data_IF_839543458174
#
_entry.id   IF_839543458174
#
_cell.length_a   1.000
_cell.length_b   1.000
_cell.length_c   1.000
_cell.angle_alpha   90.00
_cell.angle_beta   90.00
_cell.angle_gamma   90.00
#
_symmetry.space_group_name_H-M   'P 1'
#
loop_
_entity.id
_entity.type
_entity.pdbx_description
1 polymer ?
#
# COMPACT_ATOMS: atom_id res chain seq x y z
N UNK A 1 -20.87 37.13 -8.54
CA UNK A 1 -20.64 35.49 -8.60
C UNK A 1 -19.51 34.91 -9.32
N UNK A 2 -18.75 34.11 -8.36
CA UNK A 2 -17.53 33.91 -9.50
C UNK A 2 -17.94 32.49 -9.82
N UNK A 3 -17.63 32.43 -10.89
CA UNK A 3 -17.36 31.25 -12.24
C UNK A 3 -17.53 30.35 -11.42
N UNK A 4 -16.77 29.70 -10.62
CA UNK A 4 -16.21 28.55 -9.76
C UNK A 4 -17.23 28.52 -8.47
N UNK A 5 -17.93 29.13 -8.49
CA UNK A 5 -19.14 29.71 -7.21
C UNK A 5 -20.35 28.14 -8.40
N UNK A 6 -20.53 29.13 -9.56
CA UNK A 6 -21.61 28.82 -10.41
C UNK A 6 -21.48 27.43 -10.50
N UNK A 7 -20.09 26.56 -11.30
CA UNK A 7 -19.71 25.49 -11.54
C UNK A 7 -19.78 24.63 -10.56
N UNK A 8 -19.61 24.86 -9.02
CA UNK A 8 -19.76 24.01 -8.10
C UNK A 8 -21.11 23.80 -7.76
N UNK A 9 -22.43 24.77 -7.91
CA UNK A 9 -23.86 24.22 -7.65
C UNK A 9 -24.18 24.07 -9.08
N UNK A 10 -23.96 23.85 -10.00
CA UNK A 10 -23.92 22.74 -10.97
C UNK A 10 -23.95 21.32 -10.37
N UNK A 11 -22.76 21.29 -10.65
CA UNK A 11 -21.98 19.60 -10.03
C UNK A 11 -22.96 19.14 -8.70
N UNK A 12 -22.97 20.14 -7.67
CA UNK A 12 -23.84 19.08 -6.62
C UNK A 12 -25.56 19.25 -6.82
N UNK A 13 -26.15 20.27 -8.57
CA UNK A 13 -27.16 19.17 -8.54
C UNK A 13 -27.01 18.80 -9.31
N UNK A 14 -26.10 18.03 -10.20
CA UNK A 14 -26.42 17.43 -11.36
C UNK A 14 -25.97 15.66 -10.08
N UNK A 15 -25.08 15.81 -9.45
CA UNK A 15 -24.94 15.05 -7.99
C UNK A 15 -26.40 14.36 -7.19
N UNK A 16 -27.42 15.27 -7.37
CA UNK A 16 -27.82 15.20 -6.26
C UNK A 16 -29.62 14.92 -6.82
N UNK A 17 -29.42 14.91 -8.40
CA UNK A 17 -30.66 15.04 -9.24
C UNK A 17 -30.33 12.89 -9.83
N UNK A 18 -28.82 12.38 -9.64
CA UNK A 18 -28.68 10.88 -10.15
C UNK A 18 -28.14 9.99 -8.78
N UNK A 19 -28.21 10.85 -7.37
CA UNK A 19 -27.56 10.02 -6.74
C UNK A 19 -27.79 10.57 -5.32
N UNK A 20 -27.52 10.62 -3.95
CA UNK A 20 -27.64 10.81 -2.35
C UNK A 20 -26.22 10.90 -2.61
N UNK A 21 -25.84 11.92 -2.15
CA UNK A 21 -24.46 12.58 -1.49
C UNK A 21 -24.20 11.65 0.05
N UNK A 22 -23.30 10.87 0.56
CA UNK A 22 -23.28 10.55 2.07
C UNK A 22 -22.28 11.78 2.85
N UNK A 23 -21.03 11.91 1.56
CA UNK A 23 -20.24 13.57 2.46
C UNK A 23 -19.87 14.04 1.30
N UNK A 24 -19.28 14.99 1.11
CA UNK A 24 -18.02 15.94 0.28
C UNK A 24 -17.46 16.95 1.09
N UNK A 25 -16.01 16.95 0.30
CA UNK A 25 -15.52 18.00 0.89
C UNK A 25 -14.74 19.04 -0.04
N UNK A 26 -14.79 19.97 -0.03
CA UNK A 26 -14.26 20.96 -1.01
C UNK A 26 -13.32 21.94 -0.32
N UNK A 27 -11.89 21.33 -0.01
CA UNK A 27 -10.71 22.33 0.00
C UNK A 27 -10.47 23.42 -0.89
N UNK A 28 -9.98 24.19 -0.69
CA UNK A 28 -9.49 25.59 -1.20
C UNK A 28 -7.70 25.00 -1.29
N UNK A 29 -7.23 24.65 -2.78
CA UNK A 29 -5.79 24.95 -3.13
C UNK A 29 -5.03 25.83 -3.98
N UNK A 30 -3.81 26.22 -3.18
CA UNK A 30 -3.05 27.26 -4.38
C UNK A 30 -1.73 26.30 -4.82
N UNK A 31 -1.45 26.13 -6.08
CA UNK A 31 -0.64 26.24 -7.02
C UNK A 31 0.41 27.15 -7.08
N UNK A 32 1.74 26.87 -6.15
CA UNK A 32 2.88 27.66 -6.62
C UNK A 32 3.93 27.71 -7.52
N UNK A 33 4.48 28.56 -7.57
CA UNK A 33 5.66 27.84 -8.79
C UNK A 33 6.96 28.21 -8.05
N UNK A 34 7.68 26.85 -7.85
CA UNK A 34 9.08 26.30 -7.62
C UNK A 34 9.84 28.00 -8.17
N UNK A 35 10.39 28.81 -7.61
CA UNK A 35 11.15 29.93 -8.60
C UNK A 35 12.78 29.52 -8.28
N UNK A 36 13.34 28.72 -7.31
CA UNK A 36 14.73 28.52 -7.10
C UNK A 36 15.12 26.92 -8.09
N UNK A 37 14.75 26.36 -8.70
CA UNK A 37 15.16 25.03 -8.75
C UNK A 37 15.44 25.67 -10.73
N UNK A 38 16.39 25.47 -11.17
CA UNK A 38 17.31 25.19 -12.09
C UNK A 38 17.57 23.94 -12.96
N UNK A 39 16.49 23.19 -12.33
CA UNK A 39 16.00 22.13 -13.36
C UNK A 39 14.92 21.71 -14.05
N UNK A 40 15.39 21.03 -14.92
CA UNK A 40 14.48 20.65 -16.16
C UNK A 40 12.78 20.37 -16.00
N UNK A 41 12.34 20.42 -15.04
CA UNK A 41 10.97 19.87 -14.41
C UNK A 41 10.17 20.93 -13.86
N UNK A 42 9.12 21.62 -14.11
CA UNK A 42 8.72 22.78 -13.84
C UNK A 42 7.45 21.60 -11.91
N UNK A 43 8.47 22.17 -11.17
CA UNK A 43 7.59 21.13 -9.78
C UNK A 43 6.86 22.46 -9.38
N UNK A 44 5.56 22.18 -9.19
CA UNK A 44 4.91 23.30 -8.67
C UNK A 44 4.78 22.62 -6.85
N UNK A 45 4.45 23.45 -6.12
CA UNK A 45 3.75 23.04 -4.91
C UNK A 45 2.46 23.65 -4.60
N UNK A 46 2.03 22.33 -4.56
CA UNK A 46 0.43 22.62 -3.73
C UNK A 46 0.28 23.18 -2.23
N UNK A 47 -0.30 24.25 -1.91
CA UNK A 47 -0.60 24.74 -0.58
C UNK A 47 -1.87 24.38 -0.27
N UNK A 48 -2.37 23.74 0.69
CA UNK A 48 -4.05 23.70 1.56
C UNK A 48 -3.59 24.17 3.15
N UNK A 49 -4.92 25.09 3.20
CA UNK A 49 -5.29 25.12 4.77
C UNK A 49 -5.38 24.42 5.96
N UNK A 50 -4.83 24.68 7.29
CA UNK A 50 -5.09 23.22 8.10
C UNK A 50 -6.40 23.06 8.60
N UNK A 51 -7.49 24.07 8.42
CA UNK A 51 -8.41 24.32 8.66
C UNK A 51 -9.00 23.20 7.77
N UNK A 52 -8.61 23.10 6.42
CA UNK A 52 -9.37 22.67 5.08
C UNK A 52 -8.70 20.78 5.34
N UNK A 53 -7.52 20.77 5.73
CA UNK A 53 -6.66 19.53 6.30
C UNK A 53 -7.80 18.94 7.16
N UNK A 54 -7.87 19.31 8.22
CA UNK A 54 -8.55 18.52 9.30
C UNK A 54 -9.88 18.41 8.87
N UNK A 55 -10.68 19.18 8.17
CA UNK A 55 -12.15 19.19 7.77
C UNK A 55 -11.71 17.65 6.66
N UNK A 56 -11.19 17.94 6.10
CA UNK A 56 -11.06 16.44 5.15
C UNK A 56 -11.23 15.35 5.76
N UNK A 57 -9.97 15.29 6.44
CA UNK A 57 -9.69 13.59 7.92
C UNK A 57 -10.89 13.44 8.31
N UNK A 58 -11.45 14.49 8.57
CA UNK A 58 -12.67 14.36 10.19
C UNK A 58 -13.90 14.03 8.67
N UNK A 59 -13.92 14.37 7.86
CA UNK A 59 -15.16 13.78 6.76
C UNK A 59 -14.96 12.48 5.92
N UNK A 60 -13.83 12.34 6.39
CA UNK A 60 -13.26 11.18 5.32
C UNK A 60 -13.39 10.21 6.59
N UNK A 61 -13.65 10.21 8.03
CA UNK A 61 -13.40 9.22 9.00
C UNK A 61 -12.28 8.84 9.51
N UNK A 62 -10.87 9.66 8.96
CA UNK A 62 -9.39 9.45 9.67
C UNK A 62 -9.44 9.82 10.57
N UNK A 63 -10.06 9.67 11.78
CA UNK A 63 -10.46 9.77 13.34
C UNK A 63 -8.79 9.99 14.00
N UNK A 64 -7.79 8.70 13.53
CA UNK A 64 -6.70 8.68 14.34
C UNK A 64 -5.53 9.75 13.51
N UNK A 65 -5.68 9.64 12.26
CA UNK A 65 -4.73 10.86 12.01
C UNK A 65 -5.39 12.23 12.57
N UNK A 66 -6.51 12.86 12.52
CA UNK A 66 -6.92 13.45 13.03
C UNK A 66 -6.31 13.89 14.60
N UNK A 67 -6.77 13.01 15.16
CA UNK A 67 -5.72 13.03 16.64
C UNK A 67 -4.33 13.32 16.33
N UNK A 68 -3.32 12.79 15.86
CA UNK A 68 -1.93 12.85 15.72
C UNK A 68 -1.94 14.42 14.73
N UNK A 69 -2.48 14.64 14.41
CA UNK A 69 -1.92 15.98 13.30
C UNK A 69 -3.01 17.13 13.84
N UNK A 70 -4.02 16.77 14.42
CA UNK A 70 -4.80 17.77 15.32
C UNK A 70 -4.05 18.78 16.22
N UNK A 71 -3.10 17.97 17.21
CA UNK A 71 -2.44 18.80 18.28
C UNK A 71 -1.25 19.08 17.56
N UNK A 72 -0.95 18.65 16.70
CA UNK A 72 0.18 19.59 16.28
C UNK A 72 0.03 20.27 15.07
N UNK A 73 -0.23 21.82 15.93
CA UNK A 73 -0.25 22.71 15.50
C UNK A 73 0.69 23.42 14.58
N UNK A 74 -0.12 23.46 13.12
CA UNK A 74 1.46 24.30 12.23
C UNK A 74 1.13 25.50 12.73
N UNK A 75 2.07 26.00 13.62
CA UNK A 75 2.25 27.25 14.08
C UNK A 75 3.54 27.65 13.71
N UNK A 76 3.23 29.19 13.11
CA UNK A 76 4.54 29.75 12.73
C UNK A 76 5.00 29.19 11.67
N UNK A 77 6.46 29.02 11.60
CA UNK A 77 7.30 28.37 10.18
C UNK A 77 7.72 27.02 10.35
N UNK A 78 6.00 25.92 10.45
CA UNK A 78 5.91 24.88 10.61
C UNK A 78 5.17 24.37 9.53
N UNK A 79 5.18 23.56 8.83
CA UNK A 79 4.30 22.75 7.20
C UNK A 79 4.12 21.60 7.66
N UNK A 80 3.20 21.07 7.48
CA UNK A 80 3.04 19.36 6.99
C UNK A 80 3.47 19.11 5.53
N UNK A 81 4.01 17.99 5.23
CA UNK A 81 4.13 17.81 3.65
C UNK A 81 3.18 16.32 3.40
N UNK A 82 2.26 16.45 2.69
CA UNK A 82 1.32 15.36 2.58
C UNK A 82 2.16 14.10 1.35
N UNK A 83 2.63 13.15 1.60
CA UNK A 83 3.56 12.60 0.46
C UNK A 83 2.78 11.84 0.06
N UNK A 84 2.76 11.26 -1.49
CA UNK A 84 1.89 10.44 -2.21
C UNK A 84 3.70 9.07 -2.38
N UNK A 85 2.44 8.24 -1.86
CA UNK A 85 3.18 6.51 -1.57
C UNK A 85 3.66 6.39 -2.87
N UNK A 86 3.25 6.72 -4.64
CA UNK A 86 3.41 6.48 -5.58
C UNK A 86 5.22 6.57 -5.49
N UNK A 87 5.51 7.79 -5.00
CA UNK A 87 7.13 8.56 -5.11
C UNK A 87 8.51 7.84 -4.83
N UNK A 88 8.90 7.09 -5.18
CA UNK A 88 9.99 6.45 -4.70
C UNK A 88 10.82 7.54 -4.07
N UNK A 89 11.46 8.81 -4.65
CA UNK A 89 11.79 9.93 -4.55
C UNK A 89 11.56 10.38 -3.38
N UNK A 90 10.23 10.27 -2.41
CA UNK A 90 9.90 10.61 -1.08
C UNK A 90 10.73 10.09 -0.02
N UNK A 91 10.85 8.97 -0.71
CA UNK A 91 11.47 7.97 0.67
C UNK A 91 13.14 8.16 0.40
N UNK A 92 13.91 9.12 0.00
CA UNK A 92 15.67 9.61 -0.72
C UNK A 92 15.24 11.15 0.28
N UNK A 93 14.57 11.89 0.05
CA UNK A 93 14.79 13.30 0.65
C UNK A 93 14.29 13.77 1.85
N UNK A 94 14.54 13.85 2.75
CA UNK A 94 14.80 13.81 4.36
C UNK A 94 15.04 15.61 4.38
N UNK A 95 14.37 16.03 3.27
CA UNK A 95 14.90 17.47 3.58
C UNK A 95 13.87 18.56 4.85
N UNK A 96 14.01 18.47 5.75
CA UNK A 96 13.67 19.15 7.23
C UNK A 96 13.05 20.13 6.68
N UNK A 97 13.54 21.09 5.42
CA UNK A 97 13.06 22.62 5.56
C UNK A 97 12.44 22.54 3.52
N UNK A 98 11.66 23.51 3.83
CA UNK A 98 10.76 23.68 2.52
C UNK A 98 10.86 25.15 1.99
N UNK A 99 11.31 25.35 1.01
CA UNK A 99 11.21 26.93 0.80
C UNK A 99 10.39 27.06 -0.36
N UNK A 100 9.15 28.19 0.16
CA UNK A 100 8.08 28.60 -0.05
C UNK A 100 8.04 30.27 -0.63
N UNK A 101 8.06 30.57 -1.57
CA UNK A 101 7.93 32.40 -2.01
C UNK A 101 9.53 32.17 -0.84
N UNK A 102 9.97 32.37 -1.16
CA UNK A 102 11.55 32.72 -0.62
C UNK A 102 11.62 32.53 1.02
N UNK A 103 10.95 32.15 1.15
CA UNK A 103 10.67 31.87 3.24
C UNK A 103 10.68 30.48 3.78
N UNK A 104 11.58 30.41 4.33
CA UNK A 104 11.98 28.34 4.61
C UNK A 104 10.66 28.14 5.84
N UNK A 105 10.29 27.47 5.57
CA UNK A 105 9.40 26.32 6.31
C UNK A 105 10.03 24.97 6.94
N UNK A 106 9.74 25.01 8.16
CA UNK A 106 10.35 23.63 8.70
C UNK A 106 9.43 22.51 8.79
N UNK A 107 9.36 21.53 8.07
CA UNK A 107 8.72 20.29 7.54
C UNK A 107 8.21 19.53 8.85
N UNK A 108 7.48 19.54 9.28
CA UNK A 108 6.94 19.03 10.88
C UNK A 108 6.79 17.24 10.36
N UNK A 109 7.79 16.70 10.53
CA UNK A 109 7.67 15.48 9.87
C UNK A 109 6.19 14.49 10.67
N UNK A 110 5.96 13.96 9.62
CA UNK A 110 4.48 13.24 9.95
C UNK A 110 4.05 12.53 8.37
N UNK A 111 4.25 11.39 7.89
CA UNK A 111 3.65 10.80 6.96
C UNK A 111 2.38 10.50 7.38
N UNK A 112 1.33 11.66 6.33
CA UNK A 112 0.03 10.80 6.45
C UNK A 112 -0.09 10.13 5.21
N UNK A 113 -0.22 9.03 6.04
CA UNK A 113 -0.33 7.76 5.62
C UNK A 113 -1.82 7.42 4.86
N UNK A 114 -2.38 8.37 4.94
CA UNK A 114 -4.26 8.30 4.21
C UNK A 114 -3.96 8.79 3.07
N UNK A 115 -4.96 8.94 1.80
CA UNK A 115 -5.62 9.84 0.90
C UNK A 115 -6.09 10.75 1.66
N UNK A 116 -5.80 12.24 1.28
CA UNK A 116 -6.71 12.92 1.61
C UNK A 116 -7.79 13.72 0.97
N UNK A 117 -7.30 13.88 -0.32
CA UNK A 117 -8.22 14.39 -1.79
C UNK A 117 -8.41 13.05 -2.49
N UNK A 118 -8.34 11.98 -2.26
CA UNK A 118 -8.59 11.06 -3.20
C UNK A 118 -7.65 10.18 -3.76
N UNK A 119 -7.55 9.03 -4.51
CA UNK A 119 -6.66 8.22 -5.27
C UNK A 119 -5.73 9.24 -6.27
N UNK A 120 -4.77 9.06 -5.60
CA UNK A 120 -3.57 9.83 -6.08
C UNK A 120 -3.37 11.37 -6.55
N UNK A 121 -3.95 11.80 -5.65
CA UNK A 121 -4.43 13.75 -5.34
C UNK A 121 -3.06 14.02 -4.67
N UNK A 122 -2.27 12.98 -3.74
CA UNK A 122 -1.71 13.95 -2.52
C UNK A 122 -0.38 13.88 -3.24
N UNK A 123 -0.14 14.45 -4.17
CA UNK A 123 1.23 14.54 -4.46
C UNK A 123 1.44 15.65 -4.39
N UNK A 124 2.49 16.20 -3.68
CA UNK A 124 3.34 17.01 -3.14
C UNK A 124 2.28 18.32 -2.11
N UNK A 125 1.07 18.12 -1.76
CA UNK A 125 0.57 19.19 -1.32
C UNK A 125 1.08 19.05 0.52
N UNK A 126 1.32 20.75 0.30
CA UNK A 126 1.92 21.01 1.64
C UNK A 126 0.70 21.78 2.54
N UNK A 127 0.50 21.40 3.41
CA UNK A 127 -0.16 22.09 4.56
C UNK A 127 0.45 23.44 5.26
N UNK A 128 0.15 24.27 5.53
CA UNK A 128 0.34 25.48 6.19
C UNK A 128 -0.89 26.25 6.89
N UNK A 129 -0.26 27.00 7.92
CA UNK A 129 -1.58 27.30 8.70
C UNK A 129 -2.67 28.58 7.91
N UNK A 130 -3.47 28.79 8.32
CA UNK A 130 -4.59 29.54 7.53
C UNK A 130 -3.49 31.01 7.37
N UNK A 131 -3.29 31.24 8.37
CA UNK A 131 -2.81 32.61 8.03
C UNK A 131 -1.57 32.86 7.06
N UNK A 132 -0.77 31.87 7.11
CA UNK A 132 0.18 31.64 5.98
C UNK A 132 -0.40 31.38 4.29
N UNK A 133 -1.66 30.43 4.30
CA UNK A 133 -2.09 30.38 2.56
C UNK A 133 -3.00 31.67 2.67
N UNK A 134 -3.48 32.79 3.60
CA UNK A 134 -4.23 33.84 3.09
C UNK A 134 -2.83 34.72 2.30
N UNK A 135 -1.94 34.57 3.11
CA UNK A 135 -0.37 35.19 2.72
C UNK A 135 0.25 34.65 0.99
N UNK A 136 -0.12 33.69 1.25
CA UNK A 136 0.32 32.48 -0.23
C UNK A 136 -0.16 32.70 -1.45
N UNK A 137 -2.06 32.69 -1.19
CA UNK A 137 -2.98 32.38 -1.84
C UNK A 137 -2.73 33.16 -3.27
N UNK A 138 -2.76 34.36 -2.94
CA UNK A 138 -2.81 35.46 -4.07
C UNK A 138 -1.09 35.59 -5.19
N UNK A 139 -0.21 34.62 -4.85
CA UNK A 139 1.31 34.36 -5.42
C UNK A 139 0.91 33.40 -6.37
N UNK A 140 0.08 32.43 -6.18
CA UNK A 140 -0.40 31.41 -6.62
C UNK A 140 -1.69 31.20 -7.97
N UNK A 141 -1.46 30.00 -8.52
CA UNK A 141 -2.98 29.28 -9.29
C UNK A 141 -3.74 28.83 -7.90
N UNK A 142 -5.12 29.63 -8.03
CA UNK A 142 -6.24 28.90 -7.11
C UNK A 142 -6.76 27.86 -7.68
N UNK A 143 -7.04 27.31 -6.83
CA UNK A 143 -7.30 25.43 -7.65
C UNK A 143 -8.48 24.96 -7.14
N UNK A 144 -9.74 24.88 -6.97
CA UNK A 144 -10.81 24.77 -6.28
C UNK A 144 -11.15 22.56 -6.75
N UNK A 145 -10.48 22.30 -5.93
CA UNK A 145 -11.34 20.84 -5.59
C UNK A 145 -12.73 20.52 -4.92
N UNK A 146 -13.69 19.69 -5.39
CA UNK A 146 -14.74 19.23 -4.89
C UNK A 146 -14.76 17.73 -4.89
N UNK A 147 -14.57 17.18 -3.90
CA UNK A 147 -14.44 15.45 -3.57
C UNK A 147 -15.56 14.95 -2.82
N UNK A 148 -16.69 14.58 -3.73
CA UNK A 148 -18.21 13.27 -3.15
C UNK A 148 -18.02 12.18 -2.95
N UNK A 149 -18.13 11.13 -1.95
CA UNK A 149 -19.00 10.08 -1.68
C UNK A 149 -20.64 9.79 -1.98
N UNK A 150 -20.96 8.98 -2.68
CA UNK A 150 -22.18 8.83 -3.21
C UNK A 150 -22.37 7.88 -2.19
N UNK A 151 -24.22 7.24 -2.04
CA UNK A 151 -25.02 6.34 -1.69
C UNK A 151 -24.66 4.88 -3.06
N UNK A 152 -25.22 5.21 -4.02
CA UNK A 152 -24.93 4.10 -4.83
C UNK A 152 -23.79 4.56 -6.13
N UNK A 153 -22.61 3.99 -5.38
CA UNK A 153 -21.16 3.98 -6.21
C UNK A 153 -21.64 3.56 -7.32
N UNK A 154 -22.35 2.34 -7.91
CA UNK A 154 -22.35 1.54 -9.12
C UNK A 154 -23.24 2.30 -10.40
N UNK A 155 -24.25 3.86 -10.06
CA UNK A 155 -24.89 4.76 -10.77
C UNK A 155 -23.25 5.64 -10.84
N UNK A 156 -22.32 5.97 -10.09
CA UNK A 156 -21.54 7.23 -10.18
C UNK A 156 -20.45 7.37 -12.21
N UNK A 157 -21.05 5.67 -12.60
CA UNK A 157 -20.87 6.39 -14.11
C UNK A 157 -21.67 7.28 -15.14
N UNK A 158 -22.69 6.97 -14.49
CA UNK A 158 -24.26 8.01 -15.20
C UNK A 158 -23.95 9.30 -14.74
N UNK A 159 -23.72 9.69 -13.55
CA UNK A 159 -23.82 10.75 -13.03
C UNK A 159 -22.24 11.72 -13.38
N UNK A 160 -21.12 10.39 -13.56
CA UNK A 160 -20.21 11.28 -14.54
C UNK A 160 -20.15 11.77 -15.58
N UNK A 161 -20.97 10.86 -16.40
CA UNK A 161 -21.29 11.08 -17.83
C UNK A 161 -22.18 12.26 -18.01
N UNK A 162 -23.23 12.11 -17.25
CA UNK A 162 -24.35 13.63 -16.87
C UNK A 162 -22.88 15.16 -16.67
N UNK A 163 -22.45 15.08 -15.70
CA UNK A 163 -21.08 16.03 -15.36
C UNK A 163 -20.53 16.96 -16.70
N UNK A 164 -19.79 15.56 -17.68
CA UNK A 164 -19.18 15.80 -18.43
C UNK A 164 -20.18 16.17 -19.58
N UNK A 165 -20.89 15.90 -20.15
CA UNK A 165 -22.24 16.76 -21.47
C UNK A 165 -22.71 18.07 -20.60
N UNK A 166 -22.54 18.43 -19.27
CA UNK A 166 -23.17 19.56 -19.40
C UNK A 166 -22.71 20.69 -18.80
N UNK A 167 -21.52 20.78 -18.41
CA UNK A 167 -20.16 21.08 -17.92
C UNK A 167 -19.31 21.43 -19.05
N UNK A 168 -19.22 22.67 -19.76
CA UNK A 168 -18.20 22.98 -20.61
C UNK A 168 -16.82 23.61 -20.51
N UNK A 169 -15.99 22.09 -19.95
CA UNK A 169 -14.88 21.76 -19.06
C UNK A 169 -13.82 22.17 -20.03
N UNK A 170 -13.16 23.40 -19.74
CA UNK A 170 -12.20 23.96 -20.32
C UNK A 170 -11.27 23.81 -18.48
N UNK A 171 -10.41 23.18 -18.19
CA UNK A 171 -9.44 23.02 -17.50
C UNK A 171 -9.93 22.32 -16.47
N UNK A 172 -11.07 21.33 -16.03
CA UNK A 172 -11.38 20.30 -15.24
C UNK A 172 -10.39 19.76 -15.13
N UNK A 173 -10.52 18.84 -14.41
CA UNK A 173 -10.33 17.27 -14.24
C UNK A 173 -10.96 16.10 -13.15
N UNK A 174 -11.24 15.72 -13.72
CA UNK A 174 -12.87 14.94 -13.28
C UNK A 174 -11.78 13.45 -12.85
N UNK A 175 -12.40 12.55 -12.01
CA UNK A 175 -11.80 11.05 -11.67
C UNK A 175 -13.18 10.22 -10.80
N UNK A 176 -13.29 9.40 -11.55
CA UNK A 176 -14.29 8.49 -10.97
C UNK A 176 -13.71 7.45 -10.17
N UNK A 177 -13.74 7.44 -8.60
CA UNK A 177 -12.80 6.66 -7.77
C UNK A 177 -13.69 5.26 -8.34
N UNK A 178 -14.51 4.86 -8.37
CA UNK A 178 -15.46 3.59 -8.57
C UNK A 178 -15.24 2.81 -10.26
N UNK A 179 -15.04 3.93 -10.89
CA UNK A 179 -14.64 3.73 -12.67
C UNK A 179 -12.73 2.91 -12.32
N UNK A 180 -12.33 3.86 -11.41
CA UNK A 180 -10.22 3.35 -11.40
C UNK A 180 -10.75 2.35 -10.48
N UNK A 181 -11.48 1.83 -9.85
CA UNK A 181 -11.54 0.30 -9.01
C UNK A 181 -12.36 -0.72 -9.87
N UNK A 182 -12.90 -0.21 -10.80
CA UNK A 182 -13.24 -0.85 -11.62
C UNK A 182 -12.87 -1.54 -13.39
N UNK A 183 -12.09 -0.72 -13.49
CA UNK A 183 -10.65 -0.65 -14.72
C UNK A 183 -9.76 -1.42 -14.61
N UNK A 184 -9.83 -1.78 -12.82
CA UNK A 184 -8.42 -2.65 -12.29
C UNK A 184 -8.82 -4.00 -13.17
N UNK A 185 -9.66 -4.56 -13.64
CA UNK A 185 -9.87 -5.76 -14.54
C UNK A 185 -8.03 -6.47 -14.68
N UNK A 186 -7.56 -5.86 -14.90
CA UNK A 186 -6.44 -6.15 -15.27
C UNK A 186 -5.63 -6.55 -14.46
N UNK A 187 -5.89 -5.69 -13.33
CA UNK A 187 -5.23 -5.77 -12.22
C UNK A 187 -5.71 -7.17 -11.00
N UNK A 188 -6.95 -7.33 -11.46
CA UNK A 188 -7.30 -8.58 -10.58
C UNK A 188 -7.40 -9.55 -11.65
N UNK A 189 -6.50 -9.41 -12.89
CA UNK A 189 -6.51 -10.77 -13.58
C UNK A 189 -4.40 -10.71 -13.36
N UNK A 190 -3.96 -9.93 -13.39
CA UNK A 190 -2.38 -9.85 -12.63
C UNK A 190 -2.81 -10.98 -10.94
N UNK A 191 -3.42 -10.47 -10.15
CA UNK A 191 -3.00 -10.71 -8.99
C UNK A 191 -3.92 -12.41 -9.07
N UNK A 192 -4.69 -12.69 -9.87
CA UNK A 192 -4.83 -14.15 -9.95
C UNK A 192 -3.44 -15.22 -11.04
N UNK A 193 -3.06 -14.04 -11.38
CA UNK A 193 -1.75 -14.72 -11.92
C UNK A 193 -0.72 -14.83 -11.26
N UNK A 194 -0.71 -13.94 -10.17
CA UNK A 194 0.57 -14.23 -8.92
C UNK A 194 0.23 -14.73 -7.84
N UNK A 195 -1.26 -15.02 -7.86
CA UNK A 195 -1.66 -16.24 -6.62
C UNK A 195 -1.43 -17.37 -7.55
N UNK A 196 -1.77 -17.61 -8.45
CA UNK A 196 -1.07 -19.16 -9.26
C UNK A 196 0.28 -19.00 -9.06
N UNK A 197 1.41 -18.45 -9.94
CA UNK A 197 2.48 -18.28 -9.40
C UNK A 197 3.09 -18.70 -8.00
N UNK A 198 2.79 -18.35 -7.48
CA UNK A 198 3.10 -18.70 -5.68
C UNK A 198 2.53 -19.39 -5.42
N UNK A 199 1.85 -20.12 -5.77
CA UNK A 199 1.31 -22.00 -5.39
C UNK A 199 2.38 -22.84 -6.45
N UNK A 200 2.46 -22.41 -7.76
CA UNK A 200 3.71 -23.58 -8.72
C UNK A 200 4.64 -23.23 -7.81
N UNK A 201 5.47 -22.05 -7.35
CA UNK A 201 6.60 -22.08 -6.99
C UNK A 201 6.21 -22.80 -5.20
N UNK A 202 5.91 -22.70 -4.90
CA UNK A 202 5.35 -23.51 -3.28
C UNK A 202 5.64 -24.68 -3.71
N UNK A 203 5.22 -25.48 -4.19
CA UNK A 203 4.72 -26.66 -4.99
C UNK A 203 6.10 -27.02 -5.34
N UNK A 204 6.65 -26.62 -6.40
CA UNK A 204 7.76 -26.87 -6.64
C UNK A 204 9.46 -26.88 -5.86
N UNK A 205 9.42 -25.98 -5.03
CA UNK A 205 10.08 -25.62 -3.69
C UNK A 205 9.96 -26.69 -2.88
N UNK A 206 8.38 -27.37 -2.21
CA UNK A 206 8.39 -28.12 -1.81
C UNK A 206 9.15 -29.15 -2.23
N UNK A 207 8.80 -29.93 -3.61
CA UNK A 207 9.26 -31.20 -4.50
C UNK A 207 11.04 -31.06 -4.78
N UNK A 208 11.29 -29.83 -4.67
CA UNK A 208 13.04 -29.62 -4.36
C UNK A 208 13.40 -30.28 -3.81
N UNK A 209 13.29 -29.51 -2.43
CA UNK A 209 13.31 -30.57 -1.16
C UNK A 209 13.26 -31.68 -0.64
N UNK A 210 11.87 -32.23 -1.09
CA UNK A 210 11.76 -33.57 -1.21
C UNK A 210 12.70 -34.52 -1.96
N UNK A 211 12.94 -34.33 -3.37
CA UNK A 211 14.45 -34.80 -4.04
C UNK A 211 15.11 -34.86 -3.37
N UNK A 212 16.05 -33.67 -2.91
CA UNK A 212 17.09 -34.12 -1.99
C UNK A 212 17.37 -34.63 -0.81
N UNK A 213 16.11 -35.03 0.03
CA UNK A 213 15.55 -35.72 1.18
C UNK A 213 15.54 -37.61 0.37
N UNK A 214 15.13 -37.18 -0.49
CA UNK A 214 15.00 -38.94 -0.86
C UNK A 214 16.36 -39.17 -1.23
N UNK A 215 17.08 -38.76 -2.00
CA UNK A 215 18.69 -39.11 -2.45
C UNK A 215 19.52 -39.10 -1.27
N UNK A 216 19.29 -38.22 -0.04
CA UNK A 216 20.03 -38.30 1.15
C UNK A 216 19.40 -39.40 1.69
N UNK A 217 18.01 -39.96 1.64
CA UNK A 217 17.93 -41.09 2.23
C UNK A 217 18.75 -42.56 1.83
N UNK A 218 18.61 -42.48 0.33
CA UNK A 218 19.53 -43.42 -0.11
C UNK A 218 21.28 -43.37 -0.10
N UNK A 219 21.48 -42.25 0.03
CA UNK A 219 23.04 -42.32 0.59
C UNK A 219 23.27 -42.61 2.12
N UNK A 220 22.73 -42.23 2.73
CA UNK A 220 22.50 -42.94 4.67
C UNK A 220 21.70 -44.29 4.80
N UNK A 221 21.16 -44.83 4.20
CA UNK A 221 20.57 -45.66 4.36
C UNK A 221 21.69 -46.74 5.34
N UNK A 222 23.01 -47.10 4.08
CA UNK A 222 23.96 -48.13 5.15
C UNK A 222 24.44 -47.57 6.38
N UNK A 223 24.76 -46.33 6.32
CA UNK A 223 25.01 -45.39 8.00
C UNK A 223 23.74 -46.48 9.03
N UNK A 224 22.40 -46.31 8.69
CA UNK A 224 21.51 -46.13 9.49
C UNK A 224 21.42 -48.00 9.72
N UNK A 225 21.76 -48.71 8.77
CA UNK A 225 21.61 -50.28 8.84
C UNK A 225 22.78 -50.53 9.65
N UNK A 226 24.19 -49.99 9.66
CA UNK A 226 25.20 -49.91 11.10
C UNK A 226 24.83 -49.58 12.06
N UNK A 227 23.88 -48.90 12.21
CA UNK A 227 23.40 -48.29 13.51
C UNK A 227 22.83 -48.86 14.29
N UNK A 228 21.30 -49.64 13.39
CA UNK A 228 20.85 -50.79 14.11
C UNK A 228 21.22 -51.85 14.63
N UNK A 229 22.62 -52.55 13.95
CA UNK A 229 23.50 -53.60 14.08
C UNK A 229 24.07 -52.96 15.37
N UNK A 230 24.68 -52.50 15.42
CA UNK A 230 25.36 -51.86 17.04
C UNK A 230 24.43 -51.57 17.68
N UNK A 231 22.95 -51.62 18.24
CA UNK A 231 22.16 -51.54 19.07
C UNK A 231 21.72 -50.23 19.33
N UNK A 232 21.76 -49.24 18.19
CA UNK A 232 20.57 -48.50 18.54
C UNK A 232 18.93 -48.59 17.82
N UNK A 233 18.18 -48.02 18.79
CA UNK A 233 17.47 -48.82 19.04
C UNK A 233 16.40 -47.43 17.59
N UNK A 234 14.99 -48.70 17.12
CA UNK A 234 14.33 -47.97 15.36
C UNK A 234 13.85 -46.46 16.10
N UNK A 235 13.69 -45.84 17.48
CA UNK A 235 12.42 -45.03 18.06
C UNK A 235 13.91 -43.61 17.76
N UNK A 236 14.89 -44.40 18.06
CA UNK A 236 16.14 -43.02 18.09
C UNK A 236 16.64 -42.50 16.27
N UNK A 237 16.75 -43.99 16.14
CA UNK A 237 16.93 -43.45 14.74
C UNK A 237 15.38 -42.94 13.74
N UNK A 238 14.25 -42.88 14.06
CA UNK A 238 13.26 -42.41 13.68
C UNK A 238 13.19 -40.75 13.75
N UNK A 239 13.51 -41.15 15.35
CA UNK A 239 14.00 -39.32 15.84
C UNK A 239 14.88 -38.68 15.50
N UNK A 240 16.49 -39.28 14.50
CA UNK A 240 17.06 -38.43 13.96
C UNK A 240 16.26 -37.99 12.37
N UNK A 241 15.83 -38.80 11.81
CA UNK A 241 15.36 -38.57 10.38
C UNK A 241 13.97 -37.65 10.44
N UNK A 242 13.35 -37.52 11.61
CA UNK A 242 12.42 -36.71 11.58
C UNK A 242 13.07 -35.07 12.15
N UNK A 243 14.08 -34.95 12.69
CA UNK A 243 15.10 -33.88 12.85
C UNK A 243 15.65 -33.43 11.35
N UNK A 244 16.20 -34.46 10.76
CA UNK A 244 16.52 -33.62 9.78
C UNK A 244 16.45 -33.34 8.57
N UNK A 245 15.06 -34.26 8.60
CA UNK A 245 14.01 -33.92 7.53
C UNK A 245 13.30 -32.00 8.21
N UNK A 246 12.49 -31.79 9.33
CA UNK A 246 12.48 -31.08 9.90
C UNK A 246 13.29 -29.59 10.27
N UNK A 247 14.56 -29.86 9.76
CA UNK A 247 15.89 -28.62 9.32
C UNK A 247 15.73 -28.66 7.72
N UNK A 248 15.46 -29.60 7.20
CA UNK A 248 15.16 -29.10 5.55
C UNK A 248 14.35 -28.00 5.16
N UNK A 249 13.26 -28.41 5.85
CA UNK A 249 12.07 -27.55 5.55
C UNK A 249 11.55 -26.43 6.26
N UNK A 250 12.35 -26.16 8.00
CA UNK A 250 12.21 -24.89 8.68
C UNK A 250 13.13 -23.63 8.38
N UNK A 251 14.56 -24.62 7.29
CA UNK A 251 15.33 -23.26 7.79
C UNK A 251 15.44 -22.59 6.71
N UNK A 252 14.67 -22.69 5.20
CA UNK A 252 14.61 -22.25 4.21
C UNK A 252 12.70 -21.55 4.55
N UNK A 253 12.11 -21.90 5.11
CA UNK A 253 10.88 -20.89 5.60
C UNK A 253 11.17 -20.16 7.06
N UNK A 254 12.34 -20.18 7.89
CA UNK A 254 11.99 -18.95 8.22
C UNK A 254 12.81 -17.91 7.93
N UNK A 255 14.18 -18.85 6.88
CA UNK A 255 14.87 -17.45 5.85
C UNK A 255 13.57 -16.20 4.79
N UNK A 256 12.42 -17.03 4.42
CA UNK A 256 11.52 -16.43 3.42
C UNK A 256 10.32 -15.83 4.33
N UNK A 257 10.20 -16.46 5.41
CA UNK A 257 9.30 -15.25 6.29
C UNK A 257 9.60 -14.57 6.90
N UNK A 258 11.15 -14.47 6.86
CA UNK A 258 11.68 -12.73 7.83
C UNK A 258 11.99 -11.90 6.19
N UNK A 259 12.20 -12.15 5.19
CA UNK A 259 12.90 -11.62 3.97
C UNK A 259 11.20 -10.77 3.66
N UNK A 260 9.80 -11.75 3.40
CA UNK A 260 8.55 -11.84 3.53
C UNK A 260 7.64 -10.32 3.89
N UNK A 261 8.40 -10.58 5.06
CA UNK A 261 8.30 -9.64 6.05
C UNK A 261 8.39 -8.13 6.14
N UNK A 262 9.50 -8.06 5.90
CA UNK A 262 10.05 -6.91 5.64
C UNK A 262 9.73 -6.17 3.99
N UNK A 263 9.43 -7.05 2.76
CA UNK A 263 9.02 -7.02 1.79
C UNK A 263 7.81 -6.36 1.66
N UNK A 264 6.77 -7.41 2.54
CA UNK A 264 5.69 -6.82 2.58
C UNK A 264 5.59 -5.36 3.46
N UNK A 265 6.04 -4.87 4.67
CA UNK A 265 5.95 -3.92 5.35
C UNK A 265 6.39 -2.79 4.53
N UNK A 266 7.74 -3.01 3.72
CA UNK A 266 7.94 -1.92 2.52
C UNK A 266 6.86 -1.42 1.34
N UNK A 267 5.88 -2.44 0.60
CA UNK A 267 5.23 -2.61 0.09
C UNK A 267 3.84 -2.12 1.12
N UNK A 268 3.38 -1.91 1.70
CA UNK A 268 2.57 -1.26 2.95
C UNK A 268 2.22 -0.24 2.70
N UNK A 269 3.98 0.12 3.37
CA UNK A 269 4.07 1.68 3.70
C UNK A 269 4.06 2.16 2.27
N UNK A 270 4.46 1.49 1.32
CA UNK A 270 4.31 2.57 -0.35
C UNK A 270 2.78 2.56 -0.89
N UNK A 271 2.42 1.44 -0.90
CA UNK A 271 0.79 1.61 -1.35
C UNK A 271 -0.33 1.87 -0.11
N UNK A 272 0.45 2.32 1.00
CA UNK A 272 -0.36 3.12 2.16
C UNK A 272 -1.62 2.09 2.03
N UNK A 273 -1.73 0.65 2.77
CA UNK A 273 -2.33 -0.31 2.58
C UNK A 273 -1.96 -1.06 4.00
N UNK A 274 -2.45 -1.57 5.13
CA UNK A 274 -2.28 -2.95 5.69
C UNK A 274 -2.10 -4.35 5.13
N UNK A 275 -0.87 -4.69 4.61
CA UNK A 275 -0.61 -5.92 4.32
C UNK A 275 -0.35 -7.16 5.06
N UNK A 276 -0.66 -6.94 6.75
CA UNK A 276 -0.48 -7.66 7.65
C UNK A 276 -1.33 -9.07 7.29
N UNK A 277 -2.93 -8.90 7.53
CA UNK A 277 -3.32 -9.33 6.80
C UNK A 277 -3.43 -11.07 6.26
N UNK A 278 -2.93 -10.21 4.49
CA UNK A 278 -2.30 -10.99 3.52
C UNK A 278 -1.20 -11.97 3.81
N UNK A 279 -0.19 -11.17 4.58
CA UNK A 279 1.16 -11.69 4.65
C UNK A 279 0.74 -12.74 5.68
N UNK A 280 0.18 -13.30 6.83
CA UNK A 280 -0.50 -14.19 7.75
C UNK A 280 -0.73 -15.27 6.99
N UNK A 281 -2.13 -15.08 6.00
CA UNK A 281 -2.38 -15.97 5.23
C UNK A 281 -1.81 -17.10 4.52
N UNK A 282 -1.13 -16.58 3.82
CA UNK A 282 0.13 -16.69 2.85
C UNK A 282 0.88 -17.61 3.87
N UNK A 283 1.32 -17.21 4.90
CA UNK A 283 2.58 -17.78 5.74
C UNK A 283 1.77 -19.18 6.16
N UNK A 284 0.48 -19.06 6.97
CA UNK A 284 -0.26 -20.43 7.15
C UNK A 284 -0.54 -21.48 5.89
N UNK A 285 -0.79 -20.71 4.83
CA UNK A 285 -0.64 -21.38 3.24
C UNK A 285 0.73 -22.25 2.93
N UNK A 286 1.73 -21.39 3.01
CA UNK A 286 3.05 -21.94 2.98
C UNK A 286 3.35 -23.17 4.01
N UNK A 287 3.01 -22.83 5.12
CA UNK A 287 3.13 -23.77 6.35
C UNK A 287 2.36 -25.38 6.01
N UNK A 288 1.20 -24.97 5.54
CA UNK A 288 0.46 -26.08 5.06
C UNK A 288 0.76 -27.39 4.12
N UNK A 289 1.45 -26.49 2.96
CA UNK A 289 2.14 -27.27 2.19
C UNK A 289 3.37 -27.82 2.54
N UNK A 290 4.40 -27.23 3.39
CA UNK A 290 5.35 -27.79 3.64
C UNK A 290 5.12 -28.74 5.11
N UNK A 291 4.75 -28.71 5.48
CA UNK A 291 4.13 -30.09 6.57
C UNK A 291 3.45 -31.06 5.58
N UNK A 292 3.14 -30.93 4.40
CA UNK A 292 2.60 -32.31 4.02
C UNK A 292 3.66 -32.86 3.28
N UNK A 293 4.44 -31.75 2.77
CA UNK A 293 5.57 -32.34 1.93
C UNK A 293 7.09 -33.02 2.61
N UNK A 294 7.04 -32.10 4.03
CA UNK A 294 7.66 -33.03 5.54
C UNK A 294 7.25 -34.21 5.92
N UNK A 295 5.61 -34.85 6.26
CA UNK A 295 4.96 -35.84 6.61
C UNK A 295 5.43 -36.92 5.09
N UNK A 296 5.36 -36.81 3.75
CA UNK A 296 5.49 -37.34 3.04
C UNK A 296 6.85 -37.92 2.70
N UNK A 297 7.87 -36.63 3.00
CA UNK A 297 9.39 -37.07 3.20
C UNK A 297 10.06 -37.98 4.21
N UNK A 298 8.98 -37.89 5.29
CA UNK A 298 10.03 -39.09 6.50
C UNK A 298 9.04 -40.04 6.55
N UNK A 299 8.18 -40.24 5.75
CA UNK A 299 7.83 -41.53 5.48
C UNK A 299 8.18 -42.27 4.75
N UNK A 300 8.96 -41.31 3.04
CA UNK A 300 9.41 -42.39 2.07
C UNK A 300 10.93 -42.33 3.00
N UNK A 301 11.64 -41.06 3.70
CA UNK A 301 13.30 -41.86 4.28
C UNK A 301 12.90 -42.95 4.93
N UNK A 302 11.78 -43.10 6.17
CA UNK A 302 11.76 -44.27 6.65
C UNK A 302 11.70 -45.59 5.66
N UNK A 303 11.10 -45.67 4.86
CA UNK A 303 10.88 -46.58 3.66
C UNK A 303 11.69 -47.01 2.74
N UNK A 304 13.09 -46.02 2.94
CA UNK A 304 13.85 -46.69 2.54
C UNK A 304 15.10 -47.08 2.95
N UNK A 305 15.29 -46.03 4.47
CA UNK A 305 16.31 -46.66 5.30
C UNK A 305 15.58 -48.57 5.93
N UNK A 306 14.34 -48.67 6.17
CA UNK A 306 14.05 -49.59 6.35
C UNK A 306 13.75 -51.25 5.42
N UNK A 307 13.56 -50.82 4.11
CA UNK A 307 13.57 -51.58 2.94
C UNK A 307 14.52 -52.75 2.62
N UNK A 308 14.72 -53.86 2.83
CA UNK A 308 15.82 -54.91 3.16
C UNK A 308 16.68 -54.74 1.69
#
# INVERSE_FOLDING_TARGET
MDKDEVNKKQIENIIKDTNKIKYSVNPELTILKKTDIKEVYDTTDTIMKYSDFCNTLKVNGNDKELKEYGERLVSGNNVIELKSPQTIASIATKEAKIKLDGQLYNISRGEVKVPVLGTGLNQSIIVVNDDTYFKLRDKGQQVYFYGAKVFQEENSQVMFNNIEKNLSLKNVYIQNGYKAQGESQWMKFAYVVLVFLFLVFAIVAGSIIYMKIYSDAYEDKEKYKILLKIGTTEKDINRAILKEVAIFYTLPMLSATISSYFALRLAGDLLMTDLFGIYILSLVICLIIFIIYGAVSVNKFKSVVYKN
#
